data_IF_064732144265
#
_entry.id   IF_064732144265
#
_cell.length_a   1.000
_cell.length_b   1.000
_cell.length_c   1.000
_cell.angle_alpha   90.00
_cell.angle_beta   90.00
_cell.angle_gamma   90.00
#
_symmetry.space_group_name_H-M   'P 1'
#
loop_
_entity.id
_entity.type
_entity.pdbx_description
1 polymer ?
#
# COMPACT_ATOMS: atom_id res chain seq x y z
N UNK A 1 -10.60 -14.94 -16.16
CA UNK A 1 -10.99 -14.91 -14.54
C UNK A 1 -12.34 -13.77 -15.22
N UNK A 2 -13.57 -12.74 -14.90
CA UNK A 2 -14.23 -12.02 -14.93
C UNK A 2 -14.72 -11.15 -14.63
N UNK A 3 -14.91 -9.61 -14.58
CA UNK A 3 -14.72 -8.86 -13.92
C UNK A 3 -16.45 -9.06 -13.41
N UNK A 4 -16.55 -8.96 -11.70
CA UNK A 4 -18.15 -9.01 -11.06
C UNK A 4 -18.44 -8.01 -10.95
N UNK A 5 -18.30 -6.69 -10.74
CA UNK A 5 -18.65 -5.71 -10.74
C UNK A 5 -17.94 -4.25 -11.24
N UNK A 6 -18.94 -3.27 -12.55
CA UNK A 6 -18.25 -2.34 -12.46
C UNK A 6 -18.64 -0.91 -11.13
N UNK A 7 -17.30 -0.86 -10.14
CA UNK A 7 -18.00 -0.16 -8.76
C UNK A 7 -17.84 1.38 -9.20
N UNK A 8 -16.97 1.59 -10.73
CA UNK A 8 -16.67 3.03 -11.20
C UNK A 8 -17.98 3.15 -11.84
N UNK A 9 -18.98 2.50 -12.38
CA UNK A 9 -20.20 3.11 -13.12
C UNK A 9 -21.22 3.12 -12.33
N UNK A 10 -21.63 2.12 -11.46
CA UNK A 10 -22.35 1.34 -10.65
C UNK A 10 -22.75 2.34 -9.41
N UNK A 11 -21.61 3.32 -8.67
CA UNK A 11 -21.34 3.87 -7.38
C UNK A 11 -20.32 4.89 -7.64
N UNK A 12 -20.57 6.10 -8.83
CA UNK A 12 -19.44 6.55 -9.07
C UNK A 12 -19.25 7.86 -8.38
N UNK A 13 -20.24 8.22 -7.17
CA UNK A 13 -19.75 9.09 -6.29
C UNK A 13 -18.92 8.23 -4.88
N UNK A 14 -19.34 6.90 -4.77
CA UNK A 14 -18.82 6.40 -3.92
C UNK A 14 -17.24 6.07 -4.49
N UNK A 15 -17.23 5.95 -5.95
CA UNK A 15 -15.86 5.41 -6.34
C UNK A 15 -15.02 6.72 -6.32
N UNK A 16 -15.47 7.91 -6.31
CA UNK A 16 -15.09 9.55 -6.59
C UNK A 16 -14.32 9.88 -4.94
N UNK A 17 -15.19 8.94 -3.86
CA UNK A 17 -14.19 9.33 -2.18
C UNK A 17 -13.52 8.91 -2.62
N UNK A 18 -13.12 7.32 -2.61
CA UNK A 18 -12.21 6.75 -2.90
C UNK A 18 -11.01 7.55 -3.21
N UNK A 19 -11.12 8.02 -4.70
CA UNK A 19 -10.42 9.05 -5.33
C UNK A 19 -9.50 10.14 -4.85
N UNK A 20 -10.70 10.65 -4.04
CA UNK A 20 -10.50 11.62 -2.96
C UNK A 20 -9.39 11.30 -2.15
N UNK A 21 -9.50 10.28 -1.26
CA UNK A 21 -8.29 9.89 -0.29
C UNK A 21 -7.08 9.86 -1.10
N UNK A 22 -7.45 9.00 -2.25
CA UNK A 22 -5.60 9.02 -3.19
C UNK A 22 -5.13 10.64 -3.77
N UNK A 23 -6.03 11.38 -3.91
CA UNK A 23 -5.56 12.98 -4.19
C UNK A 23 -4.97 13.45 -2.97
N UNK A 24 -5.42 13.50 -1.78
CA UNK A 24 -5.20 13.61 -0.49
C UNK A 24 -3.47 13.05 -0.18
N UNK A 25 -3.35 11.91 -0.67
CA UNK A 25 -2.27 10.95 -0.54
C UNK A 25 -0.91 11.28 -1.64
N UNK A 26 -1.60 11.87 -2.36
CA UNK A 26 -0.53 12.66 -3.77
C UNK A 26 -0.36 14.45 -3.35
N UNK A 27 -0.54 14.68 -2.30
CA UNK A 27 -0.52 15.89 -1.48
C UNK A 27 0.45 15.51 -0.55
N UNK A 28 0.40 14.53 0.21
CA UNK A 28 1.31 13.95 1.19
C UNK A 28 2.97 14.43 1.35
N UNK A 29 3.74 14.76 2.45
CA UNK A 29 4.87 14.80 2.55
C UNK A 29 5.67 13.59 2.46
N UNK A 30 4.90 12.31 2.03
CA UNK A 30 5.96 11.04 1.86
C UNK A 30 6.50 11.20 0.86
N UNK A 31 7.29 10.48 0.54
CA UNK A 31 8.35 9.79 -0.61
C UNK A 31 7.41 8.76 -1.25
N UNK A 32 7.65 9.64 -2.68
CA UNK A 32 6.72 8.29 -3.69
C UNK A 32 7.17 6.72 -3.58
N UNK A 33 8.41 6.72 -3.21
CA UNK A 33 9.02 5.26 -3.45
C UNK A 33 8.30 4.64 -2.62
N UNK A 34 7.88 5.09 -1.30
CA UNK A 34 7.88 4.69 0.08
C UNK A 34 6.46 4.62 -0.10
N UNK A 35 5.85 5.62 -0.15
CA UNK A 35 4.33 5.66 -1.31
C UNK A 35 4.12 4.07 -1.82
N UNK A 36 4.92 3.49 -2.82
CA UNK A 36 4.52 2.64 -3.79
C UNK A 36 4.98 1.50 -2.68
N UNK A 37 6.02 1.42 -2.06
CA UNK A 37 6.24 0.15 -0.88
C UNK A 37 5.12 -0.26 -0.19
N UNK A 38 4.43 0.53 0.78
CA UNK A 38 3.58 0.69 1.26
C UNK A 38 2.67 -0.42 0.34
N UNK A 39 2.19 0.34 -0.43
CA UNK A 39 0.84 0.13 -1.27
C UNK A 39 1.06 -1.57 -2.16
N UNK A 40 2.60 -1.86 -2.64
CA UNK A 40 3.39 -3.39 -2.74
C UNK A 40 2.79 -4.03 -2.09
N UNK A 41 3.51 -3.98 -0.65
CA UNK A 41 3.28 -5.02 0.34
C UNK A 41 1.98 -5.14 1.17
N UNK A 42 1.44 -4.30 1.17
CA UNK A 42 -0.58 -4.13 1.41
C UNK A 42 -1.29 -5.39 0.47
N UNK A 43 -0.50 -5.23 -0.99
CA UNK A 43 -1.46 -5.66 -1.96
C UNK A 43 -0.89 -6.86 -1.84
N UNK A 44 0.34 -7.45 -1.65
CA UNK A 44 0.71 -8.54 -1.55
C UNK A 44 0.27 -9.45 -0.61
N UNK A 45 -0.03 -8.67 0.57
CA UNK A 45 -0.56 -10.01 1.84
C UNK A 45 -1.91 -9.93 1.60
N UNK A 46 -2.83 -9.17 1.21
CA UNK A 46 -4.32 -9.07 0.85
C UNK A 46 -4.52 -10.07 -0.66
N UNK A 47 -3.29 -9.60 -1.73
CA UNK A 47 -3.67 -11.14 -2.94
C UNK A 47 -4.75 -10.15 -3.89
N UNK A 48 -4.07 -9.19 -3.78
CA UNK A 48 -4.72 -8.03 -4.79
C UNK A 48 -3.71 -8.00 -6.02
N UNK A 49 -3.69 -8.94 -6.65
CA UNK A 49 -3.21 -8.82 -8.11
C UNK A 49 -3.22 -7.37 -9.21
N UNK A 50 -4.26 -7.04 -9.28
CA UNK A 50 -4.48 -6.03 -9.98
C UNK A 50 -3.79 -4.84 -9.36
N UNK A 51 -3.92 -4.35 -7.87
CA UNK A 51 -2.90 -3.70 -6.94
C UNK A 51 -1.79 -3.98 -7.29
N UNK A 52 -0.97 -4.93 -7.56
CA UNK A 52 0.60 -5.46 -7.17
C UNK A 52 1.08 -4.72 -8.95
N UNK A 53 0.43 -5.59 -9.95
CA UNK A 53 0.45 -4.68 -11.48
C UNK A 53 0.57 -3.22 -11.06
N UNK A 54 -0.18 -2.61 -10.60
CA UNK A 54 -0.59 -0.95 -11.12
C UNK A 54 0.81 -0.26 -10.38
N UNK A 55 0.93 -1.14 -8.64
CA UNK A 55 2.06 -0.06 -7.88
C UNK A 55 3.21 -0.84 -8.31
N UNK A 56 3.71 -1.93 -8.75
CA UNK A 56 5.49 -1.85 -9.01
C UNK A 56 5.35 -1.68 -10.76
N UNK A 57 4.68 -1.15 -11.42
CA UNK A 57 4.67 -0.51 -12.58
C UNK A 57 4.81 1.28 -12.07
N UNK A 58 4.20 1.64 -11.14
CA UNK A 58 4.34 3.22 -10.54
C UNK A 58 5.62 3.45 -9.86
N UNK A 59 5.91 2.15 -9.03
CA UNK A 59 7.10 2.01 -8.36
C UNK A 59 8.50 2.46 -9.52
N UNK A 60 8.27 1.72 -10.37
CA UNK A 60 9.42 1.44 -11.40
C UNK A 60 9.35 3.11 -11.94
N UNK A 61 8.24 3.87 -12.03
CA UNK A 61 8.50 5.39 -12.57
C UNK A 61 8.63 6.43 -11.61
N UNK A 62 9.05 5.52 -10.38
CA UNK A 62 9.70 6.93 -9.01
C UNK A 62 10.94 5.98 -8.88
N UNK A 63 11.61 4.87 -9.70
CA UNK A 63 12.61 4.76 -9.45
C UNK A 63 13.40 3.13 -8.33
N UNK A 64 12.01 2.70 -8.18
CA UNK A 64 12.54 1.41 -7.44
C UNK A 64 12.88 0.30 -8.30
N UNK A 65 13.58 -0.64 -7.71
CA UNK A 65 14.48 -1.62 -8.94
C UNK A 65 14.02 -2.59 -8.83
N UNK A 66 13.36 -3.59 -9.65
CA UNK A 66 13.12 -4.95 -9.57
C UNK A 66 13.81 -5.62 -8.51
N UNK A 67 14.91 -5.99 -8.30
CA UNK A 67 15.19 -6.23 -7.04
C UNK A 67 14.52 -5.82 -6.04
N UNK A 68 14.69 -4.47 -5.48
CA UNK A 68 13.53 -4.04 -4.28
C UNK A 68 12.40 -4.53 -4.06
N UNK A 69 11.92 -4.70 -5.35
CA UNK A 69 10.19 -4.89 -5.69
C UNK A 69 9.96 -6.76 -5.90
N UNK A 70 11.39 -6.93 -6.13
CA UNK A 70 10.85 -8.42 -5.71
C UNK A 70 11.34 -9.12 -4.36
N UNK A 71 11.77 -8.58 -3.74
CA UNK A 71 12.47 -8.56 -2.80
C UNK A 71 11.25 -8.62 -1.32
N UNK A 72 10.19 -6.96 -1.77
CA UNK A 72 9.85 -6.86 -0.60
C UNK A 72 8.70 -7.94 0.30
N UNK A 73 8.12 -9.02 -1.07
CA UNK A 73 7.45 -10.18 0.11
C UNK A 73 8.55 -10.65 1.05
N UNK A 74 9.74 -10.82 1.29
CA UNK A 74 10.06 -11.44 2.19
C UNK A 74 11.98 -10.30 2.96
N UNK A 75 11.63 -8.56 2.92
CA UNK A 75 11.74 -7.95 2.70
C UNK A 75 12.62 -8.05 4.26
N UNK A 76 12.31 -8.65 5.46
CA UNK A 76 13.70 -8.97 6.72
C UNK A 76 14.44 -9.78 6.54
N UNK A 77 14.45 -10.57 5.08
CA UNK A 77 16.15 -10.94 5.46
C UNK A 77 16.37 -10.79 4.19
N UNK A 78 16.30 -9.22 3.76
CA UNK A 78 17.39 -8.37 3.03
C UNK A 78 17.93 -7.75 3.70
N UNK A 79 19.07 -7.02 2.67
CA UNK A 79 19.70 -5.62 3.29
C UNK A 79 19.48 -4.51 2.42
N UNK A 80 18.48 -4.85 1.70
CA UNK A 80 17.95 -3.66 0.60
C UNK A 80 17.34 -2.61 1.11
N UNK A 81 16.73 -2.58 1.96
CA UNK A 81 15.75 -1.54 2.94
C UNK A 81 16.04 -0.71 4.15
N UNK A 82 15.83 0.59 4.07
CA UNK A 82 16.36 0.92 5.10
C UNK A 82 15.99 0.64 6.94
N UNK A 83 16.70 1.32 7.46
CA UNK A 83 15.97 1.16 9.07
C UNK A 83 14.49 1.95 9.20
N UNK A 84 14.42 2.95 8.10
CA UNK A 84 13.19 3.76 7.96
C UNK A 84 12.14 3.32 7.46
N UNK A 85 12.50 2.50 6.15
CA UNK A 85 11.49 1.49 5.51
C UNK A 85 10.99 0.29 6.55
N UNK A 86 11.76 -0.49 6.59
CA UNK A 86 11.54 -1.88 7.23
C UNK A 86 10.74 -1.40 8.81
N UNK A 87 10.76 0.06 9.33
CA UNK A 87 10.23 0.22 10.33
C UNK A 87 8.66 0.67 9.45
N UNK A 88 8.47 1.33 8.54
CA UNK A 88 7.18 1.40 7.36
C UNK A 88 6.23 -0.21 7.38
N UNK A 89 7.10 -0.90 6.77
CA UNK A 89 7.02 -2.17 6.29
C UNK A 89 6.44 -2.85 7.31
N UNK A 90 7.12 -2.80 8.30
CA UNK A 90 6.18 -3.56 9.48
C UNK A 90 5.35 -2.64 10.21
N UNK A 91 5.12 -1.85 9.80
CA UNK A 91 4.09 -1.31 10.51
C UNK A 91 2.69 -1.35 9.44
N UNK A 92 3.04 -1.50 8.15
CA UNK A 92 2.25 -1.85 7.04
C UNK A 92 1.60 -3.01 6.84
N UNK A 93 2.63 -4.06 7.66
CA UNK A 93 2.10 -5.66 7.82
C UNK A 93 1.17 -5.76 8.94
N UNK A 94 1.16 -5.05 9.99
CA UNK A 94 0.53 -4.57 10.94
C UNK A 94 -0.98 -4.27 10.87
N UNK A 95 -0.70 -3.47 10.59
CA UNK A 95 -2.36 -2.84 10.08
C UNK A 95 -2.99 -3.23 8.88
N UNK A 96 -2.41 -4.14 7.84
CA UNK A 96 -2.54 -4.83 7.11
C UNK A 96 -3.42 -5.61 8.08
N UNK A 97 -2.77 -6.38 8.45
CA UNK A 97 -3.22 -7.58 9.15
C UNK A 97 -3.82 -7.47 11.22
N UNK A 98 -4.45 -6.33 10.78
CA UNK A 98 -4.94 -5.71 12.32
C UNK A 98 -5.76 -6.45 13.10
N UNK A 99 -6.75 -7.49 12.55
CA UNK A 99 -7.30 -7.81 13.26
C UNK A 99 -6.50 -9.49 14.31
N UNK A 100 -5.58 -9.81 13.43
CA UNK A 100 -4.14 -10.58 14.52
C UNK A 100 -3.43 -9.91 14.94
N UNK A 101 -2.67 -8.85 14.67
CA UNK A 101 -1.76 -7.87 15.04
C UNK A 101 -2.21 -7.47 16.52
N UNK A 102 -3.35 -6.57 15.98
CA UNK A 102 -3.67 -5.31 16.98
C UNK A 102 -2.73 -3.83 16.89
N UNK A 103 -1.86 -4.00 16.10
CA UNK A 103 -0.97 -3.27 15.70
C UNK A 103 -0.08 -2.83 17.01
N UNK A 104 0.83 -3.27 17.40
CA UNK A 104 1.81 -3.63 18.56
C UNK A 104 3.03 -2.10 18.93
N UNK A 105 2.60 -2.11 20.27
CA UNK A 105 3.18 -0.58 20.53
C UNK A 105 4.70 -0.62 19.71
N UNK A 106 5.18 -1.59 20.12
CA UNK A 106 6.96 -1.44 19.39
C UNK A 106 6.83 -1.25 17.72
N UNK A 107 5.98 -2.03 17.49
CA UNK A 107 6.01 -1.50 15.79
C UNK A 107 5.57 -0.16 15.61
N UNK A 108 4.95 0.42 16.19
CA UNK A 108 4.34 1.96 16.19
C UNK A 108 5.24 2.63 16.57
N UNK A 109 5.97 2.82 17.45
CA UNK A 109 7.25 3.03 18.37
C UNK A 109 8.51 3.09 17.73
N UNK A 110 8.76 2.25 16.84
CA UNK A 110 9.58 2.48 15.86
C UNK A 110 9.23 2.90 14.78
N UNK A 111 8.57 3.24 13.91
CA UNK A 111 8.36 4.39 12.97
C UNK A 111 8.03 6.05 13.77
N UNK A 112 7.91 5.88 14.97
CA UNK A 112 8.07 7.22 15.18
C UNK A 112 9.89 8.01 15.23
N UNK A 113 10.43 6.79 15.44
CA UNK A 113 11.87 7.22 15.80
C UNK A 113 12.34 7.99 14.34
N UNK A 114 11.90 7.84 13.07
CA UNK A 114 12.06 8.61 11.98
C UNK A 114 11.74 9.17 11.47
N UNK A 115 9.92 9.07 11.23
CA UNK A 115 9.05 9.89 11.03
C UNK A 115 8.28 10.80 11.99
N UNK A 116 7.73 12.05 11.76
CA UNK A 116 7.31 13.08 12.83
C UNK A 116 5.38 12.51 12.72
N UNK A 117 5.07 13.15 13.95
CA UNK A 117 2.77 12.83 13.98
C UNK A 117 2.45 12.97 12.69
N UNK A 118 2.82 14.06 12.14
CA UNK A 118 1.95 14.79 10.47
C UNK A 118 2.50 13.40 9.11
N UNK A 119 3.76 12.33 9.38
CA UNK A 119 4.17 11.96 8.41
C UNK A 119 3.67 10.38 8.99
N UNK A 120 3.39 10.28 10.15
CA UNK A 120 3.07 8.66 11.04
C UNK A 120 1.73 8.50 10.20
N UNK A 121 0.67 9.96 10.50
CA UNK A 121 -0.53 9.71 9.90
C UNK A 121 -0.64 9.56 8.86
N UNK A 122 0.61 10.47 7.85
CA UNK A 122 -0.24 10.27 6.57
C UNK A 122 0.63 8.39 6.50
N UNK A 123 1.51 8.10 6.85
CA UNK A 123 1.64 6.54 6.88
C UNK A 123 0.47 5.53 6.97
N UNK A 124 -0.15 5.80 8.25
CA UNK A 124 -0.99 4.80 8.26
C UNK A 124 -2.10 5.21 7.39
N UNK A 125 -2.86 6.58 6.66
CA UNK A 125 -3.60 7.08 5.81
C UNK A 125 -3.25 6.31 4.55
N UNK A 126 -2.31 5.86 4.27
CA UNK A 126 -1.71 5.70 2.83
C UNK A 126 -2.25 3.68 3.27
N UNK A 127 -1.23 2.90 4.31
CA UNK A 127 -2.16 1.65 4.44
C UNK A 127 -3.53 1.59 4.49
N UNK A 128 -4.06 2.17 5.14
CA UNK A 128 -5.44 2.26 4.87
C UNK A 128 -6.36 2.13 3.81
N UNK A 129 -5.47 3.46 3.12
CA UNK A 129 -6.43 3.52 1.73
C UNK A 129 -6.01 2.48 0.58
N UNK A 130 -4.74 2.22 0.83
CA UNK A 130 -4.76 0.61 -0.23
C UNK A 130 -4.99 -0.12 0.14
N UNK A 131 -5.43 -0.76 1.53
CA UNK A 131 -6.35 -1.74 2.30
C UNK A 131 -7.81 -1.81 1.65
N UNK A 132 -8.54 -0.58 1.72
CA UNK A 132 -9.83 -0.43 1.15
C UNK A 132 -9.72 -0.60 -0.89
N UNK A 133 -8.69 -0.26 -1.50
CA UNK A 133 -8.57 -0.72 -2.49
C UNK A 133 -8.45 -2.32 -2.68
N UNK A 134 -7.66 -2.88 -1.94
CA UNK A 134 -7.84 -4.00 -2.27
C UNK A 134 -9.14 -5.20 -2.14
N UNK A 135 -9.53 -4.87 -0.97
CA UNK A 135 -10.80 -5.17 -0.86
C UNK A 135 -11.81 -4.78 -1.90
N UNK A 136 -11.82 -3.49 -2.38
CA UNK A 136 -12.84 -3.25 -3.48
C UNK A 136 -12.40 -4.01 -4.89
N UNK A 137 -10.89 -4.00 -5.18
CA UNK A 137 -10.63 -4.91 -6.50
C UNK A 137 -10.90 -6.33 -6.33
N UNK A 138 -10.59 -6.59 -5.32
CA UNK A 138 -10.46 -8.30 -5.28
C UNK A 138 -12.16 -8.83 -5.46
N UNK A 139 -12.85 -7.80 -4.58
CA UNK A 139 -14.34 -8.67 -4.38
C UNK A 139 -14.93 -8.46 -5.52
N UNK A 140 -14.87 -7.22 -6.64
CA UNK A 140 -15.29 -6.92 -7.39
C UNK A 140 -14.58 -7.63 -8.98
N UNK A 141 -13.48 -8.29 -8.69
CA UNK A 141 -12.43 -9.33 -9.56
C UNK A 141 -11.96 -7.88 -10.89
N UNK A 142 -11.50 -7.18 -10.19
CA UNK A 142 -10.91 -6.03 -11.01
C UNK A 142 -10.48 -6.95 -12.19
N UNK A 143 -10.24 -6.46 -13.05
CA UNK A 143 -9.15 -7.59 -14.20
C UNK A 143 -8.21 -6.28 -14.96
N UNK A 144 -7.09 -7.41 -14.68
CA UNK A 144 -5.57 -6.48 -15.17
C UNK A 144 -5.93 -5.90 -16.83
N UNK A 145 -5.61 -5.09 -17.16
CA UNK A 145 -5.56 -5.11 -19.07
C UNK A 145 -4.56 -6.08 -19.12
N UNK A 146 -4.69 -7.06 -20.20
CA UNK A 146 -3.12 -8.01 -21.01
C UNK A 146 -2.89 -6.87 -22.15
N UNK A 147 -1.09 -7.18 -21.25
CA UNK A 147 -0.36 -6.29 -22.16
C UNK A 147 -0.38 -6.63 -23.65
#
# INVERSE_FOLDING_TARGET
MKTRLQMDQLIPKGYTAMLGLEQYLGSASLNKSLKELIKIRASQLNGCAFCIDMHTKDARKHGETEQRIYALNAWRETPFFTPEERAVLALTEAVTLVAETHVPDDVYDEVRLYFDEVQTAEIIMAIVVINAWNRLAVTARKMLAAD
#
